data_IF_314071439275
#
_entry.id   IF_314071439275
#
_cell.length_a   1.000
_cell.length_b   1.000
_cell.length_c   1.000
_cell.angle_alpha   90.00
_cell.angle_beta   90.00
_cell.angle_gamma   90.00
#
_symmetry.space_group_name_H-M   'P 1'
#
loop_
_entity.id
_entity.type
_entity.pdbx_description
1 polymer ?
#
# COMPACT_ATOMS: atom_id res chain seq x y z
N UNK A 1 135.25 89.59 -10.64
CA UNK A 1 134.11 89.07 -12.07
C UNK A 1 133.45 87.36 -10.80
N UNK A 2 132.82 87.68 -9.95
CA UNK A 2 131.61 87.89 -9.66
C UNK A 2 130.62 86.89 -10.42
N UNK A 3 129.72 86.18 -9.53
CA UNK A 3 128.11 85.96 -9.80
C UNK A 3 128.21 84.87 -11.11
N UNK A 4 128.13 83.20 -10.86
CA UNK A 4 127.81 82.27 -10.93
C UNK A 4 127.34 81.14 -10.44
N UNK A 5 127.62 80.96 -8.84
CA UNK A 5 126.99 79.78 -7.97
C UNK A 5 125.65 80.12 -7.37
N UNK A 6 125.13 81.24 -7.66
CA UNK A 6 123.70 82.11 -7.15
C UNK A 6 122.33 81.12 -7.47
N UNK A 7 122.31 81.52 -8.31
CA UNK A 7 121.33 81.22 -9.67
C UNK A 7 120.79 79.83 -9.47
N UNK A 8 122.17 78.55 -9.58
CA UNK A 8 121.64 76.94 -9.90
C UNK A 8 121.24 76.61 -8.45
N UNK A 9 121.80 77.38 -7.09
CA UNK A 9 121.06 77.05 -6.16
C UNK A 9 119.94 77.36 -5.61
N UNK A 10 119.30 78.37 -6.11
CA UNK A 10 117.77 78.85 -5.88
C UNK A 10 117.01 77.88 -6.99
N UNK A 11 117.40 77.92 -7.91
CA UNK A 11 116.74 77.23 -8.77
C UNK A 11 116.65 75.68 -8.51
N UNK A 12 117.21 74.55 -7.89
CA UNK A 12 117.32 73.41 -7.29
C UNK A 12 116.66 73.68 -5.88
N UNK A 13 116.76 74.60 -5.16
CA UNK A 13 115.59 75.03 -4.36
C UNK A 13 114.42 75.03 -4.47
N UNK A 14 114.39 75.76 -5.28
CA UNK A 14 112.33 76.26 -6.12
C UNK A 14 111.93 74.89 -6.60
N UNK A 15 113.44 73.77 -7.48
CA UNK A 15 112.54 72.84 -8.00
C UNK A 15 111.89 71.60 -7.17
N UNK A 16 112.73 71.68 -5.51
CA UNK A 16 112.38 70.76 -4.81
C UNK A 16 111.08 71.28 -4.00
N UNK A 17 111.32 72.82 -3.93
CA UNK A 17 109.84 73.23 -3.59
C UNK A 17 108.32 72.65 -4.03
N UNK A 18 108.92 72.95 -5.33
CA UNK A 18 107.82 72.83 -6.50
C UNK A 18 107.16 70.98 -6.59
N UNK A 19 108.15 70.24 -6.08
CA UNK A 19 108.17 69.05 -6.09
C UNK A 19 107.73 68.59 -4.47
N UNK A 20 107.65 69.18 -3.72
CA UNK A 20 106.69 68.66 -2.17
C UNK A 20 105.90 69.18 -2.05
N UNK A 21 105.34 70.55 -3.06
CA UNK A 21 103.55 71.29 -3.39
C UNK A 21 103.02 69.89 -4.24
N UNK A 22 103.80 69.47 -5.16
CA UNK A 22 103.28 67.98 -6.14
C UNK A 22 102.84 67.21 -5.27
N UNK A 23 103.83 66.88 -4.71
CA UNK A 23 103.53 65.46 -3.83
C UNK A 23 102.30 65.90 -2.84
N UNK A 24 102.58 66.75 -1.89
CA UNK A 24 101.20 66.92 -1.34
C UNK A 24 99.84 66.95 -1.54
N UNK A 25 100.20 67.76 -2.89
CA UNK A 25 98.19 68.12 -3.66
C UNK A 25 98.02 66.20 -4.06
N UNK A 26 98.78 65.20 -4.35
CA UNK A 26 98.73 64.28 -4.76
C UNK A 26 98.04 63.33 -3.99
N UNK A 27 98.79 63.53 -2.68
CA UNK A 27 98.15 62.96 -1.35
C UNK A 27 96.84 63.95 -0.37
N UNK A 28 96.65 65.08 -1.29
CA UNK A 28 95.44 65.53 -0.54
C UNK A 28 94.29 64.75 -2.07
N UNK A 29 94.63 64.91 -3.23
CA UNK A 29 93.59 64.51 -4.12
C UNK A 29 93.40 62.58 -4.02
N UNK A 30 94.11 61.95 -3.62
CA UNK A 30 94.24 60.79 -3.47
C UNK A 30 93.52 60.32 -2.30
N UNK A 31 93.85 61.21 -0.53
CA UNK A 31 92.39 61.27 0.40
C UNK A 31 91.18 61.87 -0.10
N UNK A 32 91.02 62.89 -0.80
CA UNK A 32 89.78 62.88 -1.21
C UNK A 32 88.78 61.79 -1.96
N UNK A 33 89.68 61.51 -3.12
CA UNK A 33 89.40 60.40 -3.66
C UNK A 33 88.73 59.18 -2.68
N UNK A 34 89.48 58.89 -1.68
CA UNK A 34 88.99 57.74 -1.07
C UNK A 34 88.05 58.03 -0.34
N UNK A 35 87.83 59.29 0.31
CA UNK A 35 86.75 59.93 1.34
C UNK A 35 85.28 59.61 0.22
N UNK A 36 85.64 59.88 -1.35
CA UNK A 36 84.64 60.08 -1.97
C UNK A 36 84.14 58.81 -2.23
N UNK A 37 84.71 57.96 -2.93
CA UNK A 37 84.27 56.15 -2.98
C UNK A 37 83.91 55.94 -1.82
N UNK A 38 84.47 56.11 -0.95
CA UNK A 38 83.97 55.42 0.46
C UNK A 38 82.64 56.14 0.77
N UNK A 39 82.35 56.85 0.54
CA UNK A 39 81.08 57.84 0.58
C UNK A 39 80.08 57.18 -0.26
N UNK A 40 80.72 57.28 -1.52
CA UNK A 40 79.66 56.58 -2.39
C UNK A 40 78.91 55.25 -2.37
N UNK A 41 80.27 54.48 -1.99
CA UNK A 41 80.26 52.75 -1.73
C UNK A 41 79.11 52.78 -0.41
N UNK A 42 79.13 53.68 0.33
CA UNK A 42 78.40 53.82 1.90
C UNK A 42 76.97 53.88 1.12
N UNK A 43 77.07 54.63 0.26
CA UNK A 43 75.63 55.18 -0.01
C UNK A 43 75.25 53.75 -1.05
N UNK A 44 75.43 52.94 -2.23
CA UNK A 44 75.06 52.03 -2.60
C UNK A 44 74.55 51.14 -1.43
N UNK A 45 75.23 51.06 -0.53
CA UNK A 45 74.89 49.80 0.46
C UNK A 45 73.99 50.28 1.19
N UNK A 46 73.58 51.38 1.76
CA UNK A 46 72.46 51.35 2.22
C UNK A 46 71.03 51.92 1.29
N UNK A 47 71.45 52.23 -0.45
CA UNK A 47 70.28 51.92 -1.01
C UNK A 47 69.61 50.58 -1.69
N UNK A 48 70.87 49.54 -1.52
CA UNK A 48 71.05 48.16 -1.17
C UNK A 48 70.33 47.57 -0.24
N UNK A 49 70.15 47.78 0.88
CA UNK A 49 69.79 47.72 1.97
C UNK A 49 68.16 48.01 1.80
N UNK A 50 68.08 49.04 1.59
CA UNK A 50 66.82 49.39 1.87
C UNK A 50 65.77 48.88 0.59
N UNK A 51 66.34 48.57 -0.47
CA UNK A 51 65.86 47.32 -1.93
C UNK A 51 65.60 46.04 -1.28
N UNK A 52 66.68 45.69 -0.64
CA UNK A 52 66.49 44.74 -0.03
C UNK A 52 65.23 44.42 1.15
N UNK A 53 64.78 45.29 2.02
CA UNK A 53 64.20 45.56 3.00
C UNK A 53 62.60 45.41 2.14
N UNK A 54 62.34 46.76 1.32
CA UNK A 54 61.15 46.91 0.63
C UNK A 54 60.64 45.47 -0.05
N UNK A 55 62.01 44.53 -0.55
CA UNK A 55 61.56 43.49 -1.47
C UNK A 55 61.30 42.14 -0.11
N UNK A 56 61.22 41.84 1.03
CA UNK A 56 61.27 41.39 2.38
C UNK A 56 59.46 41.99 2.54
N UNK A 57 59.67 43.03 2.95
CA UNK A 57 57.81 43.55 3.40
C UNK A 57 57.11 43.30 1.63
N UNK A 58 57.67 43.41 0.68
CA UNK A 58 56.31 43.10 -0.13
C UNK A 58 56.31 41.62 -0.14
N UNK A 59 57.19 40.90 0.12
CA UNK A 59 57.12 39.31 0.02
C UNK A 59 56.51 38.72 1.70
N UNK A 60 56.46 39.14 2.30
CA UNK A 60 55.40 39.52 3.25
C UNK A 60 53.92 39.51 3.47
N UNK A 61 53.80 40.95 2.67
CA UNK A 61 51.98 41.28 2.32
C UNK A 61 51.57 40.16 0.71
N UNK A 62 52.79 39.49 0.34
CA UNK A 62 52.17 38.72 -0.47
C UNK A 62 51.81 37.36 -0.08
N UNK A 63 52.87 36.99 0.75
CA UNK A 63 52.07 35.71 1.75
C UNK A 63 50.98 35.94 2.43
N UNK A 64 50.83 37.08 3.16
CA UNK A 64 49.34 37.16 3.42
C UNK A 64 48.35 37.81 2.63
N UNK A 65 48.91 37.96 1.10
CA UNK A 65 47.34 37.85 0.63
C UNK A 65 47.08 36.51 0.05
N UNK A 66 47.96 35.65 -0.43
CA UNK A 66 48.12 34.21 -0.55
C UNK A 66 47.34 33.40 0.69
N UNK A 67 47.37 33.72 1.75
CA UNK A 67 46.72 33.17 2.63
C UNK A 67 45.43 33.56 2.50
N UNK A 68 44.88 34.80 2.71
CA UNK A 68 43.40 35.44 2.73
C UNK A 68 42.92 34.66 1.80
N UNK A 69 43.60 34.29 0.19
CA UNK A 69 42.83 33.97 -0.75
C UNK A 69 42.57 32.65 -0.59
N UNK A 70 43.40 31.83 -0.06
CA UNK A 70 43.08 30.13 0.06
C UNK A 70 42.18 30.40 1.24
N UNK A 71 42.24 31.14 2.34
CA UNK A 71 40.64 31.08 3.73
C UNK A 71 39.67 31.43 2.36
N UNK A 72 39.50 32.42 1.78
CA UNK A 72 38.26 32.82 1.15
C UNK A 72 37.49 31.67 -0.09
N UNK A 73 38.90 30.61 -0.95
CA UNK A 73 38.32 29.66 -1.73
C UNK A 73 37.93 28.59 -0.96
N UNK A 74 38.56 28.14 0.61
CA UNK A 74 38.27 27.39 1.59
C UNK A 74 36.50 27.82 2.11
N UNK A 75 35.99 29.00 2.29
CA UNK A 75 35.12 29.58 2.91
C UNK A 75 33.95 29.92 1.77
N UNK A 76 34.30 29.89 0.58
CA UNK A 76 33.50 29.54 -0.68
C UNK A 76 33.10 27.94 -1.13
N UNK A 77 34.02 27.29 -0.57
CA UNK A 77 33.81 25.61 -1.55
C UNK A 77 32.66 25.19 -0.13
N UNK A 78 33.22 25.48 1.15
CA UNK A 78 31.99 25.34 1.79
C UNK A 78 30.82 25.76 1.76
N UNK A 79 30.31 27.45 1.44
CA UNK A 79 29.13 27.50 1.39
C UNK A 79 29.04 27.17 0.20
N UNK A 80 29.32 26.92 -1.13
CA UNK A 80 28.81 25.47 -2.04
C UNK A 80 28.13 24.27 -1.77
N UNK A 81 29.10 23.85 -0.75
CA UNK A 81 28.40 22.68 -0.43
C UNK A 81 27.45 22.69 0.31
N UNK A 82 27.06 23.68 1.40
CA UNK A 82 25.90 23.87 2.10
C UNK A 82 24.66 24.40 0.92
N UNK A 83 25.37 25.02 0.03
CA UNK A 83 24.03 25.48 -0.86
C UNK A 83 23.82 24.36 -1.70
N UNK A 84 24.47 23.43 -1.97
CA UNK A 84 23.86 22.00 -2.60
C UNK A 84 22.82 21.54 -2.23
N UNK A 85 23.81 20.95 -0.56
CA UNK A 85 22.77 19.89 0.44
C UNK A 85 21.26 21.12 0.70
N UNK A 86 21.56 21.90 1.19
CA UNK A 86 20.11 22.46 1.03
C UNK A 86 19.21 22.62 -0.09
N UNK A 87 19.64 23.03 -1.54
CA UNK A 87 18.72 22.14 -2.18
C UNK A 87 17.98 21.13 -2.84
N UNK A 88 19.19 20.08 -2.24
CA UNK A 88 18.96 18.64 -2.33
C UNK A 88 17.55 18.53 -1.00
N UNK A 89 17.98 18.82 -0.36
CA UNK A 89 16.44 18.60 0.71
C UNK A 89 15.71 19.47 0.36
N UNK A 90 15.35 20.53 -0.21
CA UNK A 90 13.88 21.16 -0.75
C UNK A 90 13.35 20.25 -1.65
N UNK A 91 14.33 20.12 -2.89
CA UNK A 91 13.85 19.03 -3.52
C UNK A 91 13.32 17.79 -3.35
N UNK A 92 13.92 17.12 -2.70
CA UNK A 92 13.54 15.99 -1.93
C UNK A 92 11.64 16.33 -0.93
N UNK A 93 11.85 17.09 -0.14
CA UNK A 93 10.62 17.53 0.69
C UNK A 93 9.71 17.89 -0.67
N UNK A 94 9.83 18.54 -1.52
CA UNK A 94 9.06 18.99 -3.04
C UNK A 94 8.51 17.80 -3.28
N UNK A 95 9.44 16.74 -3.75
CA UNK A 95 8.57 15.66 -4.37
C UNK A 95 7.87 15.03 -3.12
N UNK A 96 8.71 14.77 -1.77
CA UNK A 96 7.62 14.00 -0.74
C UNK A 96 6.35 14.71 -0.81
N UNK A 97 6.43 16.19 -0.76
CA UNK A 97 4.81 16.53 -0.80
C UNK A 97 4.09 16.85 -2.05
N UNK A 98 4.64 16.48 -3.34
CA UNK A 98 3.64 16.08 -4.26
C UNK A 98 3.44 14.53 -4.35
N UNK A 99 3.97 13.93 -4.28
CA UNK A 99 3.64 12.49 -4.12
C UNK A 99 2.53 12.49 -2.66
N UNK A 100 2.63 12.93 -1.56
CA UNK A 100 1.81 12.77 -0.26
C UNK A 100 0.59 13.64 -1.40
N UNK A 101 0.58 14.57 -2.06
CA UNK A 101 -0.87 15.16 -2.76
C UNK A 101 -1.73 14.70 -3.78
N UNK A 102 -0.84 13.78 -4.40
CA UNK A 102 -1.27 13.05 -5.57
C UNK A 102 -2.22 11.59 -4.73
N UNK A 103 -1.73 11.01 -3.68
CA UNK A 103 -2.21 10.05 -3.27
C UNK A 103 -3.33 10.50 -1.92
N UNK A 104 -3.30 11.39 -1.79
CA UNK A 104 -4.26 12.62 -1.11
C UNK A 104 -6.10 12.43 -1.73
N UNK A 105 -5.78 13.07 -3.58
CA UNK A 105 -6.66 13.06 -4.08
C UNK A 105 -7.35 11.87 -4.36
N UNK A 106 -6.50 10.65 -4.97
CA UNK A 106 -7.07 9.20 -5.01
C UNK A 106 -7.65 8.71 -3.74
N UNK A 107 -7.04 8.83 -2.46
CA UNK A 107 -8.32 9.14 -2.16
C UNK A 107 -9.54 9.60 -1.16
N UNK A 108 -9.13 10.29 -2.01
CA UNK A 108 -10.87 11.14 -1.81
C UNK A 108 -11.68 10.86 -2.65
N UNK A 109 -11.06 10.45 -3.91
CA UNK A 109 -12.36 10.06 -5.20
C UNK A 109 -12.53 8.53 -5.04
N UNK A 110 -12.03 7.65 -3.97
CA UNK A 110 -12.35 6.60 -3.35
C UNK A 110 -13.07 6.81 -2.32
N UNK A 111 -12.99 7.31 -1.46
CA UNK A 111 -14.03 8.00 -0.45
C UNK A 111 -15.28 8.51 -1.08
N UNK A 112 -15.14 9.30 -2.16
CA UNK A 112 -16.44 9.65 -3.15
C UNK A 112 -17.29 8.55 -3.51
N UNK A 113 -16.73 7.35 -4.25
CA UNK A 113 -17.27 6.34 -4.84
C UNK A 113 -17.90 5.77 -4.17
N UNK A 114 -17.13 5.25 -2.92
CA UNK A 114 -17.40 4.61 -1.61
C UNK A 114 -18.61 4.98 -1.03
N UNK A 115 -18.76 6.58 -1.03
CA UNK A 115 -20.44 6.65 -0.54
C UNK A 115 -21.43 7.05 -1.33
N UNK A 116 -21.01 6.79 -2.54
CA UNK A 116 -21.88 7.21 -3.75
C UNK A 116 -22.40 5.36 -3.64
N UNK A 117 -21.62 4.62 -3.98
CA UNK A 117 -22.13 3.34 -3.20
C UNK A 117 -23.18 2.56 -2.37
N UNK A 118 -22.59 3.14 -1.31
CA UNK A 118 -23.38 3.18 0.21
C UNK A 118 -24.49 3.73 0.03
N UNK A 119 -24.64 5.27 -0.51
CA UNK A 119 -25.89 5.52 -0.69
C UNK A 119 -27.05 4.71 -1.57
N UNK A 120 -26.79 4.46 -2.92
CA UNK A 120 -27.07 3.45 -3.78
C UNK A 120 -27.86 2.45 -2.60
N UNK A 121 -26.75 1.49 -2.23
CA UNK A 121 -27.75 0.80 -1.27
C UNK A 121 -28.78 0.84 0.06
N UNK A 122 -28.45 2.35 0.58
CA UNK A 122 -29.51 2.85 0.62
C UNK A 122 -30.95 3.16 0.51
N UNK A 123 -30.63 3.51 -0.80
CA UNK A 123 -31.77 3.62 -1.34
C UNK A 123 -32.93 2.74 -2.24
N UNK A 124 -31.67 1.47 -2.17
CA UNK A 124 -32.22 0.23 -2.67
C UNK A 124 -33.19 -0.20 -1.28
N UNK A 125 -32.58 -0.30 -0.04
CA UNK A 125 -33.07 -0.84 0.98
C UNK A 125 -34.45 -0.15 1.54
N UNK A 126 -34.93 1.25 1.39
CA UNK A 126 -35.68 1.89 1.42
C UNK A 126 -36.94 1.56 0.36
N UNK A 127 -36.65 2.04 -1.27
CA UNK A 127 -37.74 1.24 -1.82
C UNK A 127 -38.25 -0.03 -2.12
N UNK A 128 -37.36 -0.90 -1.05
CA UNK A 128 -37.94 -2.29 -0.47
C UNK A 128 -39.09 -2.38 0.50
N UNK A 129 -38.58 -1.20 1.82
CA UNK A 129 -39.15 -1.33 2.94
C UNK A 129 -40.72 -0.44 2.21
N UNK A 130 -40.81 0.50 1.32
CA UNK A 130 -41.92 1.06 0.55
C UNK A 130 -43.07 -0.46 0.05
N UNK A 131 -42.32 -1.36 -0.88
CA UNK A 131 -43.10 -1.69 -1.36
C UNK A 131 -43.27 -3.27 -0.48
N UNK A 132 -43.46 -3.33 0.15
CA UNK A 132 -43.61 -4.63 1.51
C UNK A 132 -45.30 -4.54 1.73
N UNK A 133 -45.86 -3.59 1.75
CA UNK A 133 -47.22 -3.32 1.95
C UNK A 133 -48.33 -3.31 1.09
N UNK A 134 -47.85 -4.26 0.11
CA UNK A 134 -49.05 -4.03 -1.06
C UNK A 134 -49.35 -5.39 -1.66
N UNK A 135 -48.79 -6.47 -1.71
CA UNK A 135 -49.10 -7.41 -2.14
C UNK A 135 -48.29 -8.75 -1.38
N UNK A 136 -48.84 -9.58 -0.38
CA UNK A 136 -48.00 -10.54 0.48
C UNK A 136 -47.84 -12.00 -0.11
N UNK A 137 -47.83 -12.26 -1.90
CA UNK A 137 -47.62 -12.96 -2.22
C UNK A 137 -46.40 -13.12 -3.33
N UNK A 138 -46.08 -11.39 -4.49
CA UNK A 138 -45.65 -11.28 -4.69
C UNK A 138 -44.15 -11.11 -4.28
N UNK A 139 -44.17 -10.27 -2.80
CA UNK A 139 -43.19 -10.08 -2.26
C UNK A 139 -42.35 -11.15 -1.96
N UNK A 140 -42.92 -12.30 -1.43
CA UNK A 140 -42.06 -13.65 -1.07
C UNK A 140 -41.04 -14.30 -1.66
N UNK A 141 -41.55 -14.36 -3.59
CA UNK A 141 -40.72 -14.64 -4.41
C UNK A 141 -39.50 -13.49 -5.06
N UNK A 142 -40.29 -11.88 -4.74
CA UNK A 142 -39.15 -11.14 -4.81
C UNK A 142 -38.07 -11.34 -3.78
N UNK A 143 -38.72 -11.47 -2.17
CA UNK A 143 -37.53 -11.47 -1.20
C UNK A 143 -36.70 -13.00 -1.19
N UNK A 144 -37.01 -13.76 -2.48
CA UNK A 144 -36.01 -15.01 -2.45
C UNK A 144 -34.97 -14.66 -3.24
N UNK A 145 -35.44 -13.75 -5.03
CA UNK A 145 -35.28 -13.72 -5.75
C UNK A 145 -34.31 -12.33 -4.94
N UNK A 146 -34.04 -11.77 -4.31
CA UNK A 146 -32.92 -10.95 -3.26
C UNK A 146 -32.25 -10.93 -2.68
N UNK A 147 -32.45 -12.27 -1.57
CA UNK A 147 -31.65 -13.44 -1.22
C UNK A 147 -30.27 -13.72 -1.73
N UNK A 148 -31.39 -14.95 -2.65
CA UNK A 148 -30.69 -15.70 -3.57
C UNK A 148 -29.16 -14.33 -4.60
N UNK A 149 -30.03 -13.34 -4.82
CA UNK A 149 -29.00 -12.27 -6.14
C UNK A 149 -28.34 -11.52 -5.40
N UNK A 150 -28.63 -10.69 -4.24
CA UNK A 150 -27.72 -10.32 -3.29
C UNK A 150 -26.84 -11.02 -2.18
N UNK A 151 -27.39 -12.01 -1.49
CA UNK A 151 -26.38 -12.52 -0.34
C UNK A 151 -25.93 -14.27 -1.05
N UNK A 152 -26.33 -14.23 -2.63
CA UNK A 152 -25.49 -15.34 -2.78
C UNK A 152 -26.48 -16.75 -1.88
N UNK A 153 -27.51 -16.46 -1.14
CA UNK A 153 -28.38 -17.39 -0.15
C UNK A 153 -29.35 -18.47 -0.69
N UNK A 154 -29.45 -19.21 -1.04
CA UNK A 154 -30.74 -20.07 -0.95
C UNK A 154 -30.75 -20.98 0.19
N UNK A 155 -31.92 -21.55 0.30
CA UNK A 155 -32.72 -22.86 0.99
C UNK A 155 -33.35 -23.64 0.57
N UNK A 156 -33.04 -24.56 -0.01
CA UNK A 156 -33.90 -25.94 -0.64
C UNK A 156 -34.18 -27.35 0.57
N UNK A 157 -35.73 -27.71 0.58
CA UNK A 157 -36.02 -28.18 0.54
C UNK A 157 -35.73 -29.90 0.04
N UNK A 158 -35.66 -30.81 1.25
CA UNK A 158 -35.94 -32.36 0.11
C UNK A 158 -35.42 -33.52 1.67
N UNK A 159 -34.68 -34.40 1.58
CA UNK A 159 -34.61 -35.24 3.08
C UNK A 159 -34.66 -34.50 4.04
N UNK A 160 -33.60 -33.08 4.20
CA UNK A 160 -33.34 -32.34 5.53
C UNK A 160 -33.31 -30.85 4.49
N UNK A 161 -32.94 -30.05 4.94
CA UNK A 161 -32.91 -28.39 4.75
C UNK A 161 -31.33 -28.36 4.78
N UNK A 162 -31.02 -27.67 3.43
CA UNK A 162 -29.88 -27.65 2.51
C UNK A 162 -29.63 -26.12 2.07
N UNK A 163 -28.54 -25.49 2.66
CA UNK A 163 -28.13 -24.14 2.65
C UNK A 163 -27.21 -24.43 1.82
N UNK A 164 -27.12 -22.97 0.96
CA UNK A 164 -26.72 -22.96 -0.58
C UNK A 164 -26.31 -21.28 -0.10
N UNK A 165 -24.78 -21.59 -0.40
CA UNK A 165 -23.99 -19.86 -0.21
C UNK A 165 -23.19 -19.99 -2.33
N UNK A 166 -23.63 -19.06 -2.75
CA UNK A 166 -22.62 -18.26 -3.63
C UNK A 166 -22.17 -17.02 -3.63
N UNK A 167 -21.28 -16.77 -4.04
CA UNK A 167 -20.42 -15.61 -3.89
C UNK A 167 -20.01 -15.15 -2.57
N UNK A 168 -19.12 -16.70 -2.60
CA UNK A 168 -18.27 -16.68 -1.36
C UNK A 168 -16.96 -16.45 -1.70
N UNK A 169 -16.57 -17.29 -2.88
CA UNK A 169 -15.21 -16.66 -3.98
C UNK A 169 -15.05 -15.86 -4.49
N UNK A 170 -14.38 -14.88 -4.14
CA UNK A 170 -14.34 -13.67 -5.30
C UNK A 170 -13.90 -13.81 -6.39
N UNK A 171 -12.90 -14.74 -6.91
CA UNK A 171 -12.31 -15.32 -8.23
C UNK A 171 -13.56 -16.10 -8.95
N UNK A 172 -14.09 -16.80 -8.23
CA UNK A 172 -15.25 -17.53 -8.80
C UNK A 172 -16.33 -17.76 -7.96
N UNK A 173 -17.45 -16.28 -8.64
CA UNK A 173 -18.55 -16.52 -7.83
C UNK A 173 -19.59 -17.60 -7.60
N UNK A 174 -19.98 -18.39 -8.59
CA UNK A 174 -20.29 -19.28 -9.39
C UNK A 174 -20.23 -20.54 -8.75
N UNK A 175 -19.58 -20.74 -7.59
CA UNK A 175 -19.04 -21.68 -6.91
C UNK A 175 -19.87 -21.94 -5.49
N UNK A 176 -20.66 -22.83 -5.26
CA UNK A 176 -21.83 -23.40 -4.34
C UNK A 176 -20.58 -23.89 -3.23
N UNK A 177 -21.15 -23.46 -2.56
CA UNK A 177 -20.99 -23.78 -0.76
C UNK A 177 -22.35 -24.25 -0.23
N UNK A 178 -22.30 -25.52 0.74
CA UNK A 178 -23.59 -26.26 1.51
C UNK A 178 -23.06 -26.84 2.28
N UNK A 179 -24.66 -26.55 3.11
CA UNK A 179 -24.77 -27.70 4.31
C UNK A 179 -26.26 -28.50 4.48
N UNK A 180 -26.09 -29.48 4.67
CA UNK A 180 -27.20 -29.84 4.48
C UNK A 180 -28.14 -30.73 6.28
N UNK A 181 -28.89 -30.07 6.99
CA UNK A 181 -29.03 -30.28 7.97
C UNK A 181 -30.55 -30.63 8.60
N UNK A 182 -30.93 -32.47 8.97
CA UNK A 182 -31.98 -32.80 9.17
C UNK A 182 -32.35 -32.83 10.74
N UNK A 183 -33.62 -32.40 11.67
CA UNK A 183 -34.08 -32.84 12.68
C UNK A 183 -34.38 -34.24 12.77
N UNK A 184 -34.14 -34.60 13.78
CA UNK A 184 -34.43 -36.40 13.97
C UNK A 184 -34.68 -36.07 15.86
N UNK A 185 -35.60 -36.33 16.46
CA UNK A 185 -35.81 -36.39 17.21
C UNK A 185 -35.37 -35.73 18.61
N UNK A 186 -36.21 -34.73 17.80
CA UNK A 186 -35.25 -33.18 18.25
C UNK A 186 -33.91 -32.66 18.37
N UNK A 187 -33.29 -33.42 17.66
CA UNK A 187 -31.76 -33.09 17.58
C UNK A 187 -31.70 -32.55 16.21
N UNK A 188 -30.64 -31.70 16.07
CA UNK A 188 -30.04 -31.62 14.20
C UNK A 188 -29.11 -32.67 14.35
N UNK A 189 -28.76 -32.63 13.00
CA UNK A 189 -27.84 -33.38 12.63
C UNK A 189 -27.40 -32.80 11.40
N UNK A 190 -26.30 -33.18 11.14
CA UNK A 190 -25.72 -32.84 9.99
C UNK A 190 -25.36 -33.74 9.03
N UNK A 191 -26.42 -33.80 7.77
CA UNK A 191 -26.07 -35.05 7.00
C UNK A 191 -25.10 -34.54 5.83
N UNK A 192 -24.52 -33.57 5.38
CA UNK A 192 -24.06 -32.69 4.36
C UNK A 192 -23.18 -31.87 4.12
N UNK A 193 -22.27 -31.46 3.86
CA UNK A 193 -21.35 -30.44 4.22
C UNK A 193 -20.15 -29.95 3.54
N UNK A 194 -20.13 -29.57 1.91
CA UNK A 194 -19.76 -28.94 0.84
C UNK A 194 -18.86 -27.54 0.92
N UNK A 195 -17.51 -27.30 1.48
CA UNK A 195 -16.32 -28.12 1.58
C UNK A 195 -16.25 -28.62 2.92
N UNK A 196 -15.85 -29.77 3.47
CA UNK A 196 -15.87 -30.51 4.62
C UNK A 196 -15.10 -29.20 5.88
N UNK A 197 -15.76 -29.28 7.10
CA UNK A 197 -15.30 -27.86 7.49
C UNK A 197 -14.98 -28.70 8.56
N UNK A 198 -13.36 -29.04 9.63
CA UNK A 198 -13.15 -29.76 10.49
C UNK A 198 -13.70 -29.53 12.13
N UNK A 199 -14.16 -28.03 11.78
CA UNK A 199 -15.09 -28.16 13.42
C UNK A 199 -16.60 -28.28 13.60
N UNK A 200 -17.14 -28.87 12.50
CA UNK A 200 -18.32 -28.99 12.14
C UNK A 200 -19.27 -29.77 13.15
N UNK A 201 -18.77 -30.88 13.90
CA UNK A 201 -18.99 -31.46 14.48
C UNK A 201 -19.47 -30.62 16.07
N UNK A 202 -18.68 -29.43 16.69
CA UNK A 202 -18.56 -28.94 17.51
C UNK A 202 -19.89 -27.70 17.52
N UNK A 203 -19.91 -27.27 16.00
CA UNK A 203 -20.67 -26.30 15.74
C UNK A 203 -22.06 -27.05 15.68
N UNK A 204 -22.39 -28.22 15.18
CA UNK A 204 -23.60 -29.05 15.73
C UNK A 204 -23.98 -29.09 16.86
N UNK A 205 -23.20 -29.51 17.90
CA UNK A 205 -23.39 -29.47 19.73
C UNK A 205 -23.69 -28.50 19.51
N UNK A 206 -22.80 -27.06 19.57
CA UNK A 206 -23.31 -26.04 20.02
C UNK A 206 -24.74 -25.31 19.47
N UNK A 207 -24.91 -26.11 18.38
CA UNK A 207 -26.85 -25.98 17.73
C UNK A 207 -27.78 -26.56 18.26
N UNK A 208 -27.26 -27.56 19.05
CA UNK A 208 -28.02 -28.19 19.97
C UNK A 208 -28.11 -27.96 20.86
N UNK A 209 -27.19 -27.66 21.51
CA UNK A 209 -26.92 -26.92 23.37
C UNK A 209 -28.03 -25.44 23.01
N UNK A 210 -27.75 -24.56 21.87
CA UNK A 210 -28.68 -23.11 22.12
C UNK A 210 -29.62 -22.91 21.19
N UNK A 211 -30.16 -23.72 20.16
CA UNK A 211 -30.97 -24.19 19.41
C UNK A 211 -31.07 -22.97 18.28
N UNK A 212 -29.83 -22.21 18.12
CA UNK A 212 -29.79 -21.12 17.67
C UNK A 212 -29.43 -21.55 16.11
N UNK A 213 -30.13 -21.89 15.24
CA UNK A 213 -29.87 -22.24 13.77
C UNK A 213 -29.39 -20.81 13.31
N UNK A 214 -30.12 -19.49 13.09
CA UNK A 214 -29.48 -18.24 12.61
C UNK A 214 -27.87 -17.86 13.22
N UNK A 215 -27.30 -18.40 14.24
CA UNK A 215 -25.78 -17.95 14.82
C UNK A 215 -25.12 -19.40 14.14
N UNK A 216 -25.27 -20.37 13.66
CA UNK A 216 -25.14 -21.36 13.38
C UNK A 216 -24.74 -21.65 11.68
N UNK A 217 -26.00 -20.78 10.97
CA UNK A 217 -25.82 -20.79 9.74
C UNK A 217 -24.61 -19.15 9.24
N UNK A 218 -24.67 -18.41 10.14
CA UNK A 218 -24.01 -17.22 10.11
C UNK A 218 -22.38 -18.04 10.31
N UNK A 219 -22.26 -18.60 11.35
CA UNK A 219 -20.88 -19.15 11.33
C UNK A 219 -20.28 -20.17 10.43
N UNK A 220 -21.05 -20.80 9.73
CA UNK A 220 -21.05 -21.90 8.51
C UNK A 220 -20.82 -20.79 7.14
N UNK A 221 -21.11 -20.22 7.00
CA UNK A 221 -20.87 -19.19 6.13
C UNK A 221 -19.43 -18.52 5.93
N UNK A 222 -19.26 -17.94 7.20
CA UNK A 222 -17.47 -17.15 8.05
C UNK A 222 -16.73 -18.67 7.69
N UNK A 223 -17.10 -19.75 7.75
CA UNK A 223 -16.15 -20.72 7.55
C UNK A 223 -15.57 -20.78 5.85
N UNK A 224 -16.87 -20.82 5.39
CA UNK A 224 -16.68 -21.04 4.12
C UNK A 224 -16.06 -20.35 3.34
N UNK A 225 -16.28 -18.76 4.19
CA UNK A 225 -14.90 -17.43 3.28
C UNK A 225 -13.76 -18.00 3.71
N UNK A 226 -13.46 -18.48 4.95
CA UNK A 226 -12.30 -18.53 5.59
C UNK A 226 -11.30 -19.89 4.68
N UNK A 227 -12.26 -20.78 4.27
CA UNK A 227 -12.06 -21.79 3.45
C UNK A 227 -11.50 -21.61 2.35
N UNK A 228 -12.44 -20.61 1.32
CA UNK A 228 -12.24 -19.91 0.01
C UNK A 228 -10.80 -19.04 0.13
N UNK A 229 -10.30 -18.43 0.85
CA UNK A 229 -9.18 -17.90 1.03
C UNK A 229 -7.97 -18.38 0.84
N UNK A 230 -8.48 -19.54 2.18
CA UNK A 230 -7.18 -20.45 2.54
C UNK A 230 -6.40 -20.95 1.19
N UNK A 231 -7.44 -21.50 0.29
CA UNK A 231 -7.29 -22.52 -1.19
C UNK A 231 -7.81 -24.12 -1.06
N UNK A 232 -8.47 -23.94 0.37
CA UNK A 232 -8.77 -25.66 0.15
C UNK A 232 -9.97 -26.16 -0.79
N UNK A 233 -10.05 -26.90 -1.78
CA UNK A 233 -10.33 -27.02 -2.49
C UNK A 233 -9.48 -27.85 -3.59
N UNK A 234 -9.67 -29.30 -3.32
CA UNK A 234 -11.17 -30.00 -3.38
C UNK A 234 -11.19 -31.30 -2.80
N UNK A 235 -12.20 -31.91 -2.35
CA UNK A 235 -12.53 -33.46 -2.34
C UNK A 235 -13.93 -34.06 -2.82
N UNK A 236 -14.02 -34.39 -3.82
CA UNK A 236 -15.13 -34.94 -4.33
C UNK A 236 -14.78 -36.49 -3.93
N UNK A 237 -14.86 -36.49 -2.44
CA UNK A 237 -15.41 -38.18 -1.96
C UNK A 237 -16.61 -38.48 -2.39
N UNK A 238 -16.31 -39.40 -3.75
CA UNK A 238 -17.14 -40.82 -4.55
C UNK A 238 -16.42 -41.65 -3.83
N UNK A 239 -16.97 -42.27 -2.71
CA UNK A 239 -16.39 -43.49 -2.51
C UNK A 239 -18.20 -44.04 -2.26
N UNK A 240 -18.63 -45.17 -3.57
CA UNK A 240 -19.20 -46.41 -3.47
C UNK A 240 -18.43 -47.25 -4.62
N UNK A 241 -17.44 -47.68 -4.66
CA UNK A 241 -17.59 -49.25 -5.13
C UNK A 241 -16.78 -50.51 -4.18
N UNK A 242 -17.27 -51.28 -3.97
CA UNK A 242 -16.12 -52.24 -3.13
C UNK A 242 -17.57 -53.75 -3.90
N UNK A 243 -17.19 -53.81 -4.71
CA UNK A 243 -17.59 -55.71 -5.33
C UNK A 243 -16.02 -56.28 -5.82
N UNK A 244 -15.65 -57.14 -4.98
CA UNK A 244 -14.99 -58.12 -5.62
C UNK A 244 -15.70 -59.26 -6.26
N UNK A 245 -14.70 -59.43 -7.72
CA UNK A 245 -15.04 -60.55 -8.25
C UNK A 245 -14.74 -61.30 -9.56
N UNK A 246 -13.10 -60.91 -9.65
CA UNK A 246 -12.70 -61.42 -10.66
C UNK A 246 -13.30 -62.69 -11.52
N UNK A 247 -13.85 -62.86 -12.19
CA UNK A 247 -13.81 -63.70 -13.48
C UNK A 247 -13.98 -63.92 -14.68
N UNK A 248 -13.34 -63.80 -16.15
CA UNK A 248 -13.46 -64.29 -16.74
C UNK A 248 -14.70 -63.94 -18.11
N UNK A 249 -13.94 -63.73 -18.98
CA UNK A 249 -14.05 -63.86 -21.08
C UNK A 249 -15.21 -63.01 -21.66
N UNK A 250 -14.50 -62.28 -22.97
CA UNK A 250 -14.52 -61.43 -23.83
C UNK A 250 -15.34 -62.13 -24.97
N UNK A 251 -16.24 -61.79 -26.23
CA UNK A 251 -17.31 -61.35 -26.67
C UNK A 251 -17.88 -62.43 -28.15
N UNK A 252 -19.00 -62.03 -28.23
CA UNK A 252 -19.52 -62.59 -29.54
C UNK A 252 -20.98 -62.00 -29.42
N UNK A 253 -21.58 -61.38 -30.62
CA UNK A 253 -21.36 -60.92 -32.24
C UNK A 253 -23.16 -60.96 -32.82
N UNK A 254 -23.05 -59.90 -33.33
CA UNK A 254 -23.71 -59.55 -34.84
C UNK A 254 -24.92 -59.49 -34.35
N UNK A 255 -25.91 -59.17 -35.55
CA UNK A 255 -26.29 -58.45 -36.51
C UNK A 255 -27.47 -58.10 -36.91
N UNK A 256 -28.10 -56.72 -37.12
CA UNK A 256 -28.72 -56.38 -37.99
C UNK A 256 -29.83 -57.28 -38.64
N UNK A 257 -31.07 -56.12 -38.79
CA UNK A 257 -31.86 -56.08 -39.35
C UNK A 257 -32.48 -55.17 -39.35
N UNK A 258 -32.24 -54.49 -40.71
CA UNK A 258 -33.10 -52.71 -41.26
C UNK A 258 -34.24 -53.26 -41.71
N UNK A 259 -35.03 -52.27 -42.11
CA UNK A 259 -36.12 -51.45 -42.84
C UNK A 259 -36.03 -50.01 -42.92
N UNK A 260 -36.13 -49.32 -43.72
CA UNK A 260 -37.15 -48.15 -44.23
C UNK A 260 -37.78 -47.19 -43.92
N UNK A 261 -37.25 -45.78 -44.09
CA UNK A 261 -38.36 -45.15 -44.58
C UNK A 261 -38.54 -43.73 -43.47
N UNK A 262 -38.29 -42.45 -43.76
CA UNK A 262 -39.52 -41.31 -43.24
C UNK A 262 -40.16 -40.92 -44.57
N UNK A 263 -41.37 -40.43 -43.70
CA UNK A 263 -41.16 -39.00 -43.84
C UNK A 263 -41.92 -37.72 -42.72
N UNK A 264 -41.71 -36.43 -42.44
CA UNK A 264 -42.04 -35.57 -41.75
C UNK A 264 -43.73 -35.46 -41.70
N UNK A 265 -44.02 -35.33 -41.06
CA UNK A 265 -45.13 -34.31 -40.53
C UNK A 265 -45.19 -33.67 -38.79
N UNK A 266 -45.71 -32.39 -38.70
CA UNK A 266 -46.30 -31.93 -37.51
C UNK A 266 -47.55 -32.25 -37.09
N UNK A 267 -47.96 -32.55 -35.92
CA UNK A 267 -48.80 -31.86 -35.01
C UNK A 267 -49.07 -31.97 -33.44
N UNK A 268 -49.52 -31.10 -33.28
CA UNK A 268 -50.19 -30.53 -31.71
C UNK A 268 -51.16 -31.69 -31.30
N UNK A 269 -50.88 -31.51 -30.18
CA UNK A 269 -51.96 -31.56 -28.69
C UNK A 269 -53.05 -32.60 -28.61
N UNK A 270 -53.05 -32.81 -27.31
CA UNK A 270 -53.98 -33.69 -26.43
C UNK A 270 -54.72 -34.85 -26.00
N UNK A 271 -54.28 -35.32 -24.68
CA UNK A 271 -54.91 -36.19 -24.05
C UNK A 271 -54.52 -36.11 -23.05
N UNK A 272 -54.47 -35.67 -21.58
CA UNK A 272 -55.65 -36.08 -20.45
C UNK A 272 -55.00 -36.41 -19.60
N UNK A 273 -54.34 -35.90 -18.26
CA UNK A 273 -54.80 -36.15 -16.86
C UNK A 273 -54.28 -37.20 -16.43
N UNK A 274 -53.34 -37.50 -15.18
CA UNK A 274 -53.60 -38.00 -14.18
C UNK A 274 -52.90 -36.95 -13.36
N UNK A 275 -53.72 -36.31 -12.30
CA UNK A 275 -53.15 -35.91 -11.24
C UNK A 275 -52.24 -37.17 -10.09
N UNK A 276 -51.39 -36.89 -9.67
CA UNK A 276 -50.03 -37.59 -8.32
C UNK A 276 -49.97 -36.16 -7.73
N UNK A 277 -50.42 -35.87 -6.02
CA UNK A 277 -50.51 -34.95 -5.25
C UNK A 277 -49.22 -35.44 -4.61
N UNK A 278 -48.22 -34.33 -5.25
CA UNK A 278 -46.64 -34.65 -3.38
C UNK A 278 -47.17 -33.65 -2.98
N UNK A 279 -47.16 -33.62 -2.18
CA UNK A 279 -47.23 -32.52 -0.32
C UNK A 279 -46.37 -31.71 -0.61
N UNK A 280 -46.92 -30.34 -0.89
CA UNK A 280 -46.25 -29.18 -0.86
C UNK A 280 -46.42 -28.59 0.67
N UNK A 281 -44.94 -28.75 1.46
CA UNK A 281 -45.08 -28.35 2.40
C UNK A 281 -44.81 -26.75 2.64
N UNK A 282 -45.69 -25.83 2.31
CA UNK A 282 -46.35 -24.39 2.44
C UNK A 282 -45.82 -23.99 4.06
N UNK A 283 -44.57 -23.45 4.39
CA UNK A 283 -44.51 -22.72 5.69
C UNK A 283 -44.94 -21.29 5.28
N UNK A 284 -46.11 -21.25 5.99
CA UNK A 284 -46.97 -20.00 5.59
C UNK A 284 -47.15 -18.77 7.09
N UNK A 285 -46.79 -17.83 7.40
CA UNK A 285 -47.40 -16.41 8.02
C UNK A 285 -46.40 -16.14 9.15
N UNK A 286 -46.66 -14.86 8.69
CA UNK A 286 -47.15 -13.17 9.64
C UNK A 286 -46.07 -12.39 10.11
N UNK A 287 -45.67 -11.28 9.64
CA UNK A 287 -44.98 -9.60 9.89
C UNK A 287 -46.19 -8.97 10.55
N UNK A 288 -45.73 -8.55 11.97
CA UNK A 288 -46.46 -7.40 12.25
C UNK A 288 -45.72 -6.43 12.67
N UNK A 289 -45.58 -4.67 12.83
CA UNK A 289 -44.86 -4.29 13.25
C UNK A 289 -44.93 -3.02 14.25
N UNK A 290 -43.47 -2.40 14.14
CA UNK A 290 -43.68 -1.03 15.43
C UNK A 290 -42.77 -1.69 16.85
N UNK A 291 -42.17 -0.69 17.19
CA UNK A 291 -40.89 -0.63 18.64
C UNK A 291 -42.09 -0.40 19.03
N UNK A 292 -42.71 -1.08 20.87
CA UNK A 292 -42.53 -0.91 21.89
C UNK A 292 -42.23 -1.63 23.04
N UNK A 293 -41.42 -0.76 23.71
CA UNK A 293 -40.24 -1.39 25.09
C UNK A 293 -41.91 -1.56 25.98
N UNK A 294 -41.87 -2.70 25.97
CA UNK A 294 -42.34 -3.44 27.55
C UNK A 294 -41.92 -4.96 28.19
N UNK A 295 -41.10 -5.28 29.24
CA UNK A 295 -40.79 -5.91 30.06
C UNK A 295 -42.23 -6.85 29.87
N UNK A 296 -41.91 -8.29 29.80
CA UNK A 296 -43.04 -9.61 30.11
C UNK A 296 -42.62 -10.51 30.83
N UNK A 297 -42.33 -10.82 32.02
CA UNK A 297 -42.71 -12.08 32.69
C UNK A 297 -43.13 -13.62 31.91
N UNK A 298 -42.33 -14.45 32.21
CA UNK A 298 -42.47 -15.94 31.68
C UNK A 298 -43.88 -16.09 32.16
N UNK A 299 -44.81 -16.95 31.29
CA UNK A 299 -46.16 -17.92 31.67
C UNK A 299 -46.25 -18.82 30.11
N UNK A 300 -46.37 -20.44 29.84
CA UNK A 300 -45.76 -21.11 29.01
C UNK A 300 -47.57 -21.66 27.99
N UNK A 301 -46.81 -21.49 26.83
CA UNK A 301 -47.50 -21.90 25.98
C UNK A 301 -46.80 -22.55 24.85
N UNK A 302 -47.35 -23.66 23.99
CA UNK A 302 -47.07 -24.26 23.08
C UNK A 302 -45.91 -24.17 21.98
N UNK A 303 -44.88 -25.21 21.90
CA UNK A 303 -43.37 -25.23 21.42
C UNK A 303 -43.63 -25.26 19.92
N UNK A 304 -44.23 -25.24 19.26
CA UNK A 304 -43.98 -25.62 17.48
C UNK A 304 -44.66 -24.06 17.16
N UNK A 305 -45.26 -23.33 17.09
CA UNK A 305 -45.37 -22.24 16.21
C UNK A 305 -44.67 -20.99 16.66
N UNK A 306 -44.13 -20.73 17.92
CA UNK A 306 -43.54 -19.98 18.84
C UNK A 306 -41.51 -20.03 18.35
N UNK A 307 -41.34 -20.96 17.76
CA UNK A 307 -40.40 -21.00 17.28
C UNK A 307 -39.69 -20.75 15.81
N UNK A 308 -40.97 -20.96 14.86
CA UNK A 308 -40.74 -20.59 13.91
C UNK A 308 -41.06 -18.98 13.25
N UNK A 309 -41.59 -18.38 14.31
CA UNK A 309 -42.15 -16.75 14.26
C UNK A 309 -40.66 -16.36 14.63
N UNK A 310 -40.33 -16.46 15.60
CA UNK A 310 -38.29 -16.50 15.93
C UNK A 310 -37.47 -16.38 14.55
N UNK A 311 -37.50 -17.16 13.24
CA UNK A 311 -36.47 -16.92 12.12
C UNK A 311 -37.58 -15.37 11.28
N UNK A 312 -38.41 -15.26 11.59
CA UNK A 312 -39.09 -14.64 10.77
C UNK A 312 -38.87 -12.74 11.59
N UNK A 313 -38.48 -12.75 12.74
CA UNK A 313 -38.27 -11.44 13.24
C UNK A 313 -37.03 -11.14 13.42
N UNK A 314 -35.90 -12.17 12.81
CA UNK A 314 -34.47 -11.72 13.33
C UNK A 314 -34.20 -11.61 11.73
N UNK A 315 -34.62 -11.93 10.95
CA UNK A 315 -34.43 -11.92 9.13
C UNK A 315 -34.67 -10.26 8.94
N UNK A 316 -34.97 -9.45 9.50
CA UNK A 316 -34.64 -8.08 9.47
C UNK A 316 -34.18 -7.46 10.27
N UNK A 317 -33.83 -7.87 11.52
CA UNK A 317 -32.52 -7.05 12.25
C UNK A 317 -31.20 -7.60 11.75
N UNK A 318 -30.88 -8.67 11.05
CA UNK A 318 -29.72 -8.91 10.80
C UNK A 318 -29.27 -7.89 9.68
N UNK A 319 -29.98 -7.09 8.81
CA UNK A 319 -29.81 -6.47 7.69
C UNK A 319 -29.45 -4.92 8.12
N UNK A 320 -29.89 -4.21 9.37
CA UNK A 320 -29.33 -3.36 10.14
C UNK A 320 -28.25 -3.56 11.02
N UNK A 321 -27.92 -5.09 11.13
CA UNK A 321 -26.41 -4.90 12.09
C UNK A 321 -24.80 -4.60 10.82
N UNK A 322 -25.81 -4.75 9.38
CA UNK A 322 -24.29 -4.73 8.73
C UNK A 322 -24.32 -3.58 8.41
N UNK A 323 -24.92 -1.89 9.06
CA UNK A 323 -24.50 -1.07 9.35
C UNK A 323 -23.60 -0.18 10.37
N UNK A 324 -24.04 -0.45 11.40
CA UNK A 324 -22.98 -0.50 12.89
C UNK A 324 -21.56 -1.06 12.92
N UNK A 325 -20.94 -1.76 12.51
CA UNK A 325 -19.43 -1.66 11.83
C UNK A 325 -18.87 -0.61 10.98
N UNK A 326 -19.52 0.57 10.90
CA UNK A 326 -18.76 1.30 9.81
C UNK A 326 -18.59 2.62 10.14
N UNK A 327 -19.65 3.03 12.02
CA UNK A 327 -19.53 4.10 12.79
C UNK A 327 -18.48 4.21 13.69
N UNK A 328 -17.16 3.61 13.78
CA UNK A 328 -15.99 3.82 14.52
C UNK A 328 -14.90 3.48 14.10
N UNK A 329 -14.38 4.50 12.50
CA UNK A 329 -13.14 4.83 12.08
C UNK A 329 -13.96 6.28 11.14
#
# INVERSE_FOLDING_TARGET
MDGGGGVDAVDLRRSMAAQRLAFERQIADGRERTKASTSAFSASLLSARSLANHTISHREKLKELKDRLRKLEADLAEALSIQVSKGTKYELTRESISNATATNEQLRTLVIDQRARRDEYRHAIEALEVNSDATGTNNLEEAIMWYKKFLGFQVVGGEGVKFVFSKIDLHNPDIEFFFCIKLNKDRYNLLQCNPSLKDSEELVKDLNCTNDLFKFVRIMRERFQAAAINGILPSSSFCLDTSPTTDSSQPSLSTDTGSGSTPATQSRSQSRAKKEQQPVLVICYLATAAPRVLQLQVHPVDSRQSKLLGLHKLLLTSVCMVTSQFDAI
#
